data_IF_421267539972
#
_entry.id   IF_421267539972
#
_cell.length_a   1.000
_cell.length_b   1.000
_cell.length_c   1.000
_cell.angle_alpha   90.00
_cell.angle_beta   90.00
_cell.angle_gamma   90.00
#
_symmetry.space_group_name_H-M   'P 1'
#
loop_
_entity.id
_entity.type
_entity.pdbx_description
1 polymer ?
#
# COMPACT_ATOMS: atom_id res chain seq x y z
N UNK A 1 19.66 -0.83 6.47
CA UNK A 1 19.16 0.12 6.02
C UNK A 1 20.45 1.31 5.67
N UNK A 2 20.31 1.44 4.91
CA UNK A 2 21.40 2.59 4.21
C UNK A 2 20.34 3.69 3.41
N UNK A 3 20.56 4.79 3.67
CA UNK A 3 20.73 5.80 3.08
C UNK A 3 21.58 6.56 1.87
N UNK A 4 20.58 6.53 0.83
CA UNK A 4 21.70 7.07 -0.59
C UNK A 4 21.47 8.49 -0.91
N UNK A 5 19.97 8.74 -0.15
CA UNK A 5 20.13 10.62 -0.73
C UNK A 5 19.32 11.63 0.24
N UNK A 6 19.30 12.62 0.30
CA UNK A 6 18.48 13.26 1.30
C UNK A 6 18.25 14.79 1.17
N UNK A 7 16.76 15.23 0.75
CA UNK A 7 16.46 16.24 0.51
C UNK A 7 15.31 17.51 1.31
N UNK A 8 15.25 17.99 0.98
CA UNK A 8 14.11 18.63 1.96
C UNK A 8 13.48 19.32 0.39
N UNK A 9 12.17 19.00 0.55
CA UNK A 9 11.07 19.96 -0.08
C UNK A 9 10.32 20.91 0.16
N UNK A 10 9.74 21.63 -0.61
CA UNK A 10 9.48 23.12 -0.07
C UNK A 10 8.47 22.57 0.60
N UNK A 11 7.34 21.92 1.19
CA UNK A 11 6.40 21.99 1.97
C UNK A 11 6.95 21.50 3.71
N UNK A 12 8.37 21.66 4.18
CA UNK A 12 9.04 21.17 4.97
C UNK A 12 8.71 19.95 5.36
N UNK A 13 8.65 19.20 3.92
CA UNK A 13 9.35 17.63 4.43
C UNK A 13 10.70 17.01 4.14
N UNK A 14 11.41 16.29 5.00
CA UNK A 14 12.48 15.31 5.17
C UNK A 14 12.37 14.66 4.04
N UNK A 15 12.58 14.03 2.67
CA UNK A 15 12.74 12.85 1.82
C UNK A 15 14.23 12.15 2.03
N UNK A 16 14.44 10.94 2.04
CA UNK A 16 15.57 10.26 2.19
C UNK A 16 15.11 9.02 1.61
N UNK A 17 15.75 8.83 0.38
CA UNK A 17 15.78 7.51 -0.64
C UNK A 17 16.83 6.42 0.62
N UNK A 18 16.74 5.26 0.74
CA UNK A 18 17.05 4.05 1.29
C UNK A 18 17.24 3.22 0.45
N UNK A 19 18.25 2.36 0.72
CA UNK A 19 18.37 0.72 -0.02
C UNK A 19 18.19 -0.33 1.70
N UNK A 20 17.61 -1.23 1.41
CA UNK A 20 17.47 -2.02 2.69
C UNK A 20 18.07 -3.92 1.93
N UNK A 21 19.14 -4.17 1.90
CA UNK A 21 20.10 -4.86 1.07
C UNK A 21 19.89 -4.02 -0.52
N UNK A 22 19.12 -5.01 -0.91
CA UNK A 22 18.86 -4.68 -2.50
C UNK A 22 17.50 -4.32 -2.72
N UNK A 23 16.57 -3.42 -1.94
CA UNK A 23 15.20 -2.98 -1.87
C UNK A 23 15.34 -2.02 -1.90
N UNK A 24 15.25 -0.45 -2.91
CA UNK A 24 15.31 1.13 -2.64
C UNK A 24 13.91 0.87 -2.17
N UNK A 25 13.99 2.01 -1.61
CA UNK A 25 12.42 2.78 -0.79
C UNK A 25 13.06 4.00 -0.61
N UNK A 26 12.00 4.73 -0.27
CA UNK A 26 11.72 6.29 0.24
C UNK A 26 11.26 6.82 1.34
N UNK A 27 11.45 7.26 2.36
CA UNK A 27 11.27 8.02 3.57
C UNK A 27 10.86 9.63 3.24
N UNK A 28 9.99 9.54 3.98
CA UNK A 28 9.40 11.16 3.85
C UNK A 28 8.89 11.45 5.72
N UNK A 29 9.14 12.28 6.09
CA UNK A 29 9.42 12.59 7.43
C UNK A 29 8.94 14.33 7.81
N UNK A 30 8.24 14.47 8.24
CA UNK A 30 7.72 16.16 8.58
C UNK A 30 8.53 17.13 9.22
N UNK A 31 9.60 17.60 8.83
CA UNK A 31 10.65 18.16 9.48
C UNK A 31 9.97 19.02 10.97
N UNK A 32 9.05 19.75 10.93
CA UNK A 32 8.45 19.99 12.25
C UNK A 32 7.99 19.45 13.20
N UNK A 33 8.13 18.12 13.10
CA UNK A 33 8.51 17.37 13.95
C UNK A 33 9.58 17.72 15.33
N UNK A 34 8.80 17.79 16.56
CA UNK A 34 10.24 18.19 17.46
C UNK A 34 11.23 16.37 17.46
N UNK A 35 12.15 17.02 18.09
CA UNK A 35 13.15 15.84 17.23
C UNK A 35 12.80 14.69 19.03
N UNK A 36 12.65 15.05 19.55
CA UNK A 36 11.83 14.53 21.07
C UNK A 36 10.78 13.61 20.96
N UNK A 37 9.47 14.19 19.77
CA UNK A 37 8.52 13.24 19.54
C UNK A 37 8.55 12.36 18.48
N UNK A 38 8.48 11.01 18.16
CA UNK A 38 8.81 10.10 17.36
C UNK A 38 7.29 10.24 16.48
N UNK A 39 7.05 10.25 14.92
CA UNK A 39 5.82 10.39 14.61
C UNK A 39 5.14 9.02 14.60
N UNK A 40 3.71 8.64 13.94
CA UNK A 40 3.21 7.82 13.61
C UNK A 40 3.63 7.61 11.83
N UNK A 41 3.92 6.19 11.41
CA UNK A 41 3.91 5.59 10.22
C UNK A 41 3.27 5.72 9.41
N UNK A 42 2.99 5.33 7.87
CA UNK A 42 2.13 5.03 7.06
C UNK A 42 2.53 4.38 6.15
N UNK A 43 2.49 3.02 5.89
CA UNK A 43 2.88 2.59 4.52
C UNK A 43 2.50 2.76 3.28
N UNK A 44 3.36 3.19 2.44
CA UNK A 44 2.73 3.71 1.27
C UNK A 44 2.70 2.54 0.24
N UNK A 45 1.58 1.68 -0.12
CA UNK A 45 1.39 0.89 -1.03
C UNK A 45 1.59 1.75 -2.42
N UNK A 46 2.18 0.75 -3.46
CA UNK A 46 1.96 1.70 -5.24
C UNK A 46 1.59 -0.15 -5.99
N UNK A 47 1.27 -0.22 -7.20
CA UNK A 47 0.99 -0.78 -7.74
C UNK A 47 2.60 -1.15 -8.86
N UNK A 48 3.07 -2.39 -9.00
CA UNK A 48 4.44 -2.93 -9.04
C UNK A 48 4.70 -2.24 -10.78
N UNK A 49 4.56 -0.62 -11.08
CA UNK A 49 5.03 -0.20 -12.14
C UNK A 49 6.43 0.45 -11.98
N UNK A 50 6.95 0.57 -11.02
CA UNK A 50 8.06 1.09 -10.28
C UNK A 50 8.27 2.04 -9.77
N UNK A 51 8.92 2.62 -8.62
CA UNK A 51 8.80 3.65 -7.93
C UNK A 51 9.02 4.88 -8.68
N UNK A 52 10.25 5.24 -9.63
CA UNK A 52 10.37 6.14 -10.43
C UNK A 52 9.27 6.60 -10.89
N UNK A 53 8.29 5.59 -11.96
CA UNK A 53 7.08 5.97 -12.26
C UNK A 53 6.14 6.38 -11.49
N UNK A 54 6.04 5.86 -10.47
CA UNK A 54 5.00 5.85 -9.44
C UNK A 54 5.11 7.62 -8.14
N UNK A 55 6.05 7.76 -8.29
CA UNK A 55 6.99 8.88 -7.23
C UNK A 55 6.20 10.19 -7.31
N UNK A 56 5.69 11.17 -8.84
CA UNK A 56 4.66 11.88 -8.73
C UNK A 56 3.29 11.72 -7.56
N UNK A 57 2.82 10.50 -7.77
CA UNK A 57 1.75 10.16 -6.61
C UNK A 57 2.09 9.66 -4.97
N UNK A 58 2.68 9.11 -5.31
CA UNK A 58 4.14 9.26 -3.83
C UNK A 58 4.14 10.19 -3.12
N UNK A 59 4.92 11.40 -3.54
CA UNK A 59 5.23 12.04 -3.18
C UNK A 59 4.23 13.12 -2.42
N UNK A 60 3.12 12.96 -3.78
CA UNK A 60 2.01 14.11 -3.08
C UNK A 60 1.16 13.32 -2.29
N UNK A 61 1.01 12.19 -2.04
CA UNK A 61 0.13 11.35 -0.68
C UNK A 61 1.00 11.58 0.76
N UNK A 62 2.77 12.11 0.55
CA UNK A 62 3.91 11.58 1.57
C UNK A 62 3.59 13.38 2.37
N UNK A 63 3.35 14.32 1.10
CA UNK A 63 3.28 15.28 1.54
C UNK A 63 1.56 15.77 2.44
N UNK A 64 0.69 15.41 1.70
CA UNK A 64 -0.65 15.41 2.24
C UNK A 64 -0.81 14.69 4.04
N UNK A 65 0.07 13.69 4.27
CA UNK A 65 0.07 12.67 5.17
C UNK A 65 1.11 13.62 6.29
N UNK A 66 2.20 14.14 5.88
CA UNK A 66 3.42 15.16 6.27
C UNK A 66 2.79 16.09 7.39
N UNK A 67 1.48 16.93 6.35
CA UNK A 67 0.70 17.98 7.13
C UNK A 67 -0.38 17.39 8.24
N UNK A 68 -0.46 16.40 7.90
CA UNK A 68 -1.05 15.89 9.30
C UNK A 68 -0.44 15.48 10.22
N UNK A 69 0.67 15.38 10.30
CA UNK A 69 1.79 14.87 11.28
C UNK A 69 2.36 13.62 11.44
N UNK A 70 2.09 12.79 10.19
CA UNK A 70 2.85 11.24 9.56
C UNK A 70 3.87 11.10 8.94
N UNK A 71 4.82 10.42 9.33
CA UNK A 71 5.90 10.25 8.36
C UNK A 71 5.21 9.00 7.74
N UNK A 72 5.62 8.99 6.20
CA UNK A 72 5.40 7.95 4.82
C UNK A 72 6.73 7.07 4.94
N UNK A 73 6.67 5.82 4.36
CA UNK A 73 7.61 5.22 3.45
C UNK A 73 7.16 3.95 2.53
N UNK A 74 7.68 3.94 1.27
CA UNK A 74 7.63 2.86 0.07
C UNK A 74 8.69 1.75 -0.06
N UNK A 75 8.46 0.56 -0.71
CA UNK A 75 9.50 -0.05 -1.07
C UNK A 75 9.35 -0.05 -2.75
N UNK A 76 10.66 -0.56 -3.63
CA UNK A 76 10.13 -1.09 -4.44
C UNK A 76 9.88 -2.53 -4.28
N UNK A 77 8.90 -2.93 -5.41
CA UNK A 77 7.87 -4.18 -5.08
C UNK A 77 8.94 -5.03 -5.70
N UNK A 78 8.85 -6.46 -5.71
CA UNK A 78 9.87 -7.17 -5.95
C UNK A 78 9.37 -7.42 -7.52
N UNK A 79 10.67 -7.66 -8.70
CA UNK A 79 10.31 -7.34 -10.17
C UNK A 79 9.93 -6.02 -10.80
N UNK A 80 9.49 -5.19 -9.83
CA UNK A 80 9.30 -3.74 -10.39
C UNK A 80 10.62 -3.07 -10.59
N UNK A 81 10.05 -1.80 -11.23
CA UNK A 81 11.20 -1.13 -11.62
C UNK A 81 12.36 -1.55 -12.22
N UNK A 82 14.16 -1.41 -11.38
CA UNK A 82 15.03 -1.93 -11.85
C UNK A 82 15.07 -3.06 -10.92
N UNK A 83 14.79 -3.40 -10.34
CA UNK A 83 14.72 -4.87 -9.78
C UNK A 83 14.54 -6.45 -10.46
N UNK A 84 15.26 -7.28 -9.97
CA UNK A 84 15.61 -8.17 -11.26
C UNK A 84 14.38 -9.06 -11.17
N UNK A 85 13.95 -9.09 -12.39
CA UNK A 85 12.95 -9.64 -13.11
C UNK A 85 12.75 -11.37 -13.15
N UNK A 86 12.15 -11.94 -12.01
CA UNK A 86 11.97 -13.77 -11.34
C UNK A 86 11.43 -14.01 -12.61
N UNK A 87 12.02 -15.18 -13.25
CA UNK A 87 11.21 -16.29 -14.45
C UNK A 87 9.60 -16.70 -13.78
N UNK A 88 9.49 -16.96 -12.51
CA UNK A 88 7.86 -17.66 -12.48
C UNK A 88 7.00 -16.30 -12.49
N UNK A 89 7.54 -15.07 -12.07
CA UNK A 89 7.03 -14.41 -11.81
C UNK A 89 6.21 -13.44 -13.26
N UNK A 90 7.26 -13.85 -14.06
CA UNK A 90 6.90 -13.04 -15.40
C UNK A 90 6.10 -14.16 -16.21
N UNK A 91 5.92 -15.33 -15.66
CA UNK A 91 5.48 -16.44 -16.08
C UNK A 91 3.85 -15.85 -15.81
N UNK A 92 3.90 -15.93 -14.92
CA UNK A 92 2.38 -15.68 -14.19
C UNK A 92 1.93 -14.65 -14.51
N UNK A 93 2.43 -13.59 -14.61
CA UNK A 93 2.24 -12.19 -15.35
C UNK A 93 1.44 -12.26 -17.19
N UNK A 94 2.50 -13.41 -17.77
CA UNK A 94 2.31 -13.63 -19.27
C UNK A 94 0.74 -14.47 -18.71
N UNK A 95 0.61 -15.41 -17.87
CA UNK A 95 -0.88 -16.28 -17.90
C UNK A 95 -1.80 -15.71 -17.32
N UNK A 96 -1.68 -14.59 -16.31
CA UNK A 96 -2.50 -13.64 -16.17
C UNK A 96 -3.01 -13.08 -17.31
N UNK A 97 -2.28 -12.16 -18.28
CA UNK A 97 -2.74 -11.28 -18.89
C UNK A 97 -3.72 -12.47 -20.65
N UNK A 98 -3.00 -13.56 -20.50
CA UNK A 98 -3.52 -14.42 -21.70
C UNK A 98 -5.12 -14.81 -20.91
N UNK A 99 -5.23 -14.92 -19.65
CA UNK A 99 -6.49 -15.20 -19.03
C UNK A 99 -7.41 -14.51 -19.52
N UNK A 100 -7.16 -13.26 -18.56
CA UNK A 100 -7.75 -11.70 -19.36
C UNK A 100 -8.39 -11.52 -20.64
N UNK A 101 -7.15 -11.29 -21.11
CA UNK A 101 -7.22 -11.07 -22.99
C UNK A 101 -8.73 -12.41 -24.00
N UNK A 102 -8.65 -13.58 -22.99
CA UNK A 102 -9.50 -15.05 -23.73
C UNK A 102 -10.99 -15.07 -22.43
N UNK A 103 -11.35 -13.76 -21.42
CA UNK A 103 -12.40 -13.70 -20.40
C UNK A 103 -12.11 -14.98 -20.28
N UNK A 104 -11.38 -16.13 -19.99
CA UNK A 104 -11.19 -16.73 -18.92
C UNK A 104 -10.82 -17.00 -17.28
N UNK A 105 -11.50 -17.47 -16.56
CA UNK A 105 -11.43 -17.07 -15.07
C UNK A 105 -9.62 -17.30 -14.55
N UNK A 106 -9.10 -16.11 -13.97
CA UNK A 106 -7.81 -16.07 -13.55
C UNK A 106 -7.70 -17.31 -12.31
N UNK A 107 -7.15 -18.23 -12.70
CA UNK A 107 -6.16 -19.25 -11.27
C UNK A 107 -5.33 -17.89 -10.28
N UNK A 108 -6.23 -18.84 -9.08
CA UNK A 108 -5.55 -17.84 -7.51
C UNK A 108 -4.08 -18.59 -7.72
N UNK A 109 -3.47 -19.54 -8.17
CA UNK A 109 -1.85 -20.03 -7.95
C UNK A 109 -1.29 -18.82 -9.21
N UNK A 110 -1.92 -18.51 -9.93
CA UNK A 110 -0.90 -17.59 -10.83
C UNK A 110 -0.55 -16.09 -10.19
N UNK A 111 -2.11 -15.51 -9.17
CA UNK A 111 -1.73 -14.05 -8.76
C UNK A 111 -1.10 -14.43 -7.24
N UNK A 112 -1.03 -15.45 -6.63
CA UNK A 112 0.02 -15.79 -5.49
C UNK A 112 1.15 -15.90 -5.89
N UNK A 113 1.09 -16.39 -7.10
CA UNK A 113 2.72 -16.52 -7.50
C UNK A 113 3.51 -15.07 -7.98
N UNK A 114 2.29 -14.22 -8.27
CA UNK A 114 2.98 -12.85 -8.84
C UNK A 114 3.62 -11.99 -7.37
N UNK A 115 3.35 -12.07 -6.62
CA UNK A 115 3.49 -10.53 -5.73
C UNK A 115 3.58 -11.16 -4.44
N UNK A 116 3.04 -11.77 -3.94
CA UNK A 116 2.70 -12.17 -2.32
C UNK A 116 3.80 -12.68 -1.61
N UNK A 117 4.65 -13.80 -1.83
CA UNK A 117 5.34 -14.17 -1.69
C UNK A 117 6.43 -13.84 -0.94
N UNK A 118 7.21 -12.59 -1.54
CA UNK A 118 8.39 -11.32 -1.45
C UNK A 118 8.02 -10.35 -0.97
N UNK A 119 6.71 -9.86 -1.24
CA UNK A 119 6.24 -8.34 -0.96
C UNK A 119 6.17 -8.05 0.50
N UNK A 120 5.59 -9.32 1.56
CA UNK A 120 5.11 -9.34 1.93
C UNK A 120 6.22 -9.38 3.18
N UNK A 121 7.19 -10.43 3.27
CA UNK A 121 8.13 -10.38 4.08
C UNK A 121 9.34 -9.30 3.75
N UNK A 122 9.25 -8.67 2.63
CA UNK A 122 10.31 -7.35 2.28
C UNK A 122 9.58 -6.04 3.11
N UNK A 123 8.39 -5.63 3.13
CA UNK A 123 7.47 -5.11 3.96
C UNK A 123 7.76 -5.16 5.10
N UNK A 124 7.78 -5.96 6.00
CA UNK A 124 8.06 -6.57 6.86
C UNK A 124 10.00 -5.95 7.69
N UNK A 125 10.18 -6.75 6.74
CA UNK A 125 11.88 -6.49 7.13
C UNK A 125 11.85 -4.42 6.88
N UNK A 126 11.56 -4.28 5.75
CA UNK A 126 11.45 -2.52 5.96
C UNK A 126 10.77 -1.66 6.69
N UNK A 127 9.73 -2.81 7.84
CA UNK A 127 9.25 -2.08 8.74
C UNK A 127 9.96 -2.04 9.98
N UNK A 128 10.60 -3.54 10.04
CA UNK A 128 11.94 -3.85 11.17
C UNK A 128 13.09 -2.47 11.06
N UNK A 129 13.32 -2.27 10.32
CA UNK A 129 14.43 -1.45 9.96
C UNK A 129 13.73 0.35 9.77
N UNK A 130 12.47 0.76 9.71
CA UNK A 130 11.94 2.10 9.92
C UNK A 130 11.57 2.25 10.94
N UNK A 131 11.06 1.57 12.07
CA UNK A 131 11.37 1.85 14.02
C UNK A 131 12.03 1.03 14.49
N UNK A 132 13.41 1.14 14.14
CA UNK A 132 14.55 1.93 14.25
C UNK A 132 15.00 3.21 14.27
N UNK A 133 14.70 4.04 13.56
CA UNK A 133 14.90 5.64 13.45
C UNK A 133 14.11 6.22 14.84
N UNK A 134 14.94 6.96 15.38
CA UNK A 134 14.47 7.62 16.42
C UNK A 134 13.27 8.37 16.52
N UNK A 135 13.41 9.23 15.35
CA UNK A 135 12.29 9.76 14.42
C UNK A 135 10.50 9.37 14.02
N UNK A 136 10.96 8.06 14.20
CA UNK A 136 9.85 7.09 13.63
C UNK A 136 9.27 6.59 15.32
N UNK A 137 8.23 6.06 15.23
CA UNK A 137 7.27 5.50 16.10
C UNK A 137 5.81 5.19 16.59
N UNK A 138 4.98 5.28 17.59
CA UNK A 138 3.95 4.76 17.27
C UNK A 138 3.39 4.15 16.46
N UNK A 139 1.90 3.99 16.19
CA UNK A 139 1.11 3.25 15.54
C UNK A 139 1.13 3.22 14.37
N UNK A 140 1.08 1.95 13.26
CA UNK A 140 1.76 1.90 12.29
C UNK A 140 0.18 1.84 10.96
N UNK A 141 0.41 2.40 9.67
CA UNK A 141 -1.15 2.88 8.97
C UNK A 141 -0.10 1.92 7.55
N UNK A 142 -1.34 0.93 6.93
CA UNK A 142 -0.80 0.98 5.44
C UNK A 142 -1.98 1.60 4.95
N UNK A 143 -1.31 2.24 3.34
CA UNK A 143 -2.08 2.63 2.45
C UNK A 143 -2.43 2.47 1.08
N UNK A 144 -3.04 2.20 0.54
CA UNK A 144 -3.25 1.86 -1.27
C UNK A 144 -2.47 0.53 -1.25
N UNK A 145 -1.84 0.82 -2.96
CA UNK A 145 -1.40 -0.13 -3.23
C UNK A 145 -2.34 -1.41 -4.06
N UNK A 146 -1.35 -2.20 -4.45
CA UNK A 146 -1.90 -4.05 -4.48
C UNK A 146 -3.02 -4.43 -3.47
N UNK A 147 -4.16 -4.52 -3.13
CA UNK A 147 -4.63 -4.75 -2.12
C UNK A 147 -4.49 -6.10 -1.49
N UNK A 148 -4.11 -6.77 -2.32
CA UNK A 148 -3.68 -8.31 -1.47
C UNK A 148 -2.82 -8.16 -0.82
N UNK A 149 -1.87 -7.51 -0.78
CA UNK A 149 -0.78 -6.86 -0.20
C UNK A 149 -1.09 -6.61 1.08
N UNK A 150 -1.65 -5.54 1.29
CA UNK A 150 -3.09 -4.81 2.43
C UNK A 150 -3.41 -5.80 3.03
N UNK A 151 -4.51 -6.87 2.52
CA UNK A 151 -5.20 -7.74 3.28
C UNK A 151 -3.71 -8.67 3.84
N UNK A 152 -2.88 -9.08 2.97
CA UNK A 152 -1.97 -9.99 3.75
C UNK A 152 -1.41 -9.17 5.18
N UNK A 153 -0.53 -8.31 4.72
CA UNK A 153 0.10 -7.23 5.79
C UNK A 153 -0.98 -7.49 6.83
N UNK A 154 -2.38 -6.78 6.72
CA UNK A 154 -2.93 -6.25 7.82
C UNK A 154 -3.30 -7.84 8.53
N UNK A 155 -3.32 -8.96 8.34
CA UNK A 155 -3.35 -10.46 9.02
C UNK A 155 -1.58 -11.31 9.61
N UNK A 156 -0.90 -10.52 8.82
CA UNK A 156 0.10 -11.51 9.66
C UNK A 156 1.27 -10.22 10.08
N UNK A 157 1.22 -9.30 10.11
CA UNK A 157 1.91 -8.03 10.79
C UNK A 157 1.32 -7.20 11.48
N UNK A 158 1.30 -7.54 12.86
CA UNK A 158 0.20 -6.90 14.24
C UNK A 158 1.07 -5.93 14.15
N UNK A 159 2.04 -4.98 14.02
CA UNK A 159 2.28 -3.60 13.97
C UNK A 159 1.20 -2.54 12.89
N UNK A 160 0.45 -3.14 11.99
CA UNK A 160 0.02 -2.57 11.19
C UNK A 160 -1.39 -2.72 12.29
N UNK A 161 -2.13 -1.40 12.77
CA UNK A 161 -2.92 -0.89 13.33
C UNK A 161 -4.36 -0.21 12.83
N UNK A 162 -4.26 0.16 11.68
CA UNK A 162 -5.33 0.43 10.46
C UNK A 162 -4.92 0.62 8.92
N UNK A 163 -6.25 0.24 7.94
CA UNK A 163 -5.76 0.57 6.59
C UNK A 163 -6.80 0.90 5.79
N UNK A 164 -6.07 1.96 4.99
CA UNK A 164 -6.45 2.20 3.92
C UNK A 164 -6.40 1.94 2.61
N UNK A 165 -7.46 0.44 1.97
CA UNK A 165 -7.56 -0.19 1.00
C UNK A 165 -8.03 0.38 -0.19
N UNK A 166 -7.92 0.01 -1.84
CA UNK A 166 -8.03 0.52 -2.91
C UNK A 166 -8.42 -1.15 -3.78
N UNK A 167 -9.77 -0.56 -3.65
CA UNK A 167 -10.50 -2.16 -4.08
C UNK A 167 -10.52 -2.08 -5.95
N UNK A 168 -9.39 -1.77 -6.82
CA UNK A 168 -9.20 -1.35 -8.15
C UNK A 168 -8.31 -2.81 -8.64
N UNK A 169 -8.64 -4.15 -8.17
CA UNK A 169 -7.54 -5.02 -8.37
C UNK A 169 -7.92 -6.38 -8.62
N UNK A 170 -7.78 -7.07 -9.08
CA UNK A 170 -8.29 -8.68 -8.96
C UNK A 170 -7.80 -9.33 -7.74
N UNK A 171 -8.67 -9.82 -7.16
CA UNK A 171 -8.25 -10.76 -5.75
C UNK A 171 -8.41 -11.75 -6.00
N UNK A 172 -7.56 -12.76 -5.67
CA UNK A 172 -8.14 -14.37 -5.75
C UNK A 172 -8.71 -14.89 -4.29
N UNK A 173 -9.80 -15.71 -4.53
CA UNK A 173 -11.07 -16.51 -3.75
C UNK A 173 -9.86 -16.97 -2.60
N UNK A 174 -8.37 -17.15 -2.01
CA UNK A 174 -7.72 -17.68 -1.27
C UNK A 174 -7.83 -16.31 0.09
N UNK A 175 -7.86 -15.28 -1.31
CA UNK A 175 -7.84 -13.68 -0.40
C UNK A 175 -9.11 -13.50 0.64
N UNK A 176 -10.14 -13.95 0.14
CA UNK A 176 -11.36 -14.02 1.07
C UNK A 176 -11.39 -14.50 2.43
N UNK A 177 -10.69 -15.38 2.45
CA UNK A 177 -10.24 -16.27 3.99
C UNK A 177 -9.52 -15.69 4.49
N UNK A 178 -8.31 -15.02 3.89
CA UNK A 178 -7.44 -14.00 4.60
C UNK A 178 -8.14 -12.66 4.97
N UNK A 179 -9.13 -12.34 4.04
CA UNK A 179 -10.09 -10.69 4.39
C UNK A 179 -10.80 -11.29 5.97
N UNK A 180 -11.48 -12.30 6.25
CA UNK A 180 -11.90 -12.75 7.37
C UNK A 180 -11.08 -12.66 8.39
N UNK A 181 -9.89 -12.85 8.21
CA UNK A 181 -9.47 -12.51 9.62
C UNK A 181 -8.44 -11.21 10.34
N UNK A 182 -8.55 -10.32 8.91
CA UNK A 182 -8.72 -8.73 9.04
C UNK A 182 -9.44 -8.46 10.06
N UNK A 183 -9.13 -8.02 11.18
CA UNK A 183 -9.82 -7.24 12.45
C UNK A 183 -9.99 -5.85 12.57
N UNK A 184 -8.65 -5.58 12.12
CA UNK A 184 -8.32 -3.92 12.10
C UNK A 184 -9.20 -2.75 11.26
N UNK A 185 -9.55 -1.72 11.89
CA UNK A 185 -9.94 -0.70 11.41
C UNK A 185 -9.70 -0.30 10.09
N UNK A 186 -11.25 -0.53 8.91
CA UNK A 186 -9.87 0.14 7.83
C UNK A 186 -11.20 0.57 6.92
N UNK A 187 -10.27 1.08 5.62
CA UNK A 187 -11.10 2.29 4.76
C UNK A 187 -10.84 1.75 3.49
N UNK A 188 -11.63 1.52 2.59
CA UNK A 188 -11.76 0.76 1.61
C UNK A 188 -12.29 2.19 0.37
N UNK A 189 -11.58 2.06 -0.68
CA UNK A 189 -11.68 2.71 -1.69
C UNK A 189 -12.10 1.90 -3.19
N UNK A 190 -13.22 2.15 -3.58
CA UNK A 190 -13.69 1.82 -4.82
C UNK A 190 -14.46 2.93 -6.03
N UNK A 191 -13.72 2.62 -6.90
CA UNK A 191 -13.92 3.35 -8.25
C UNK A 191 -14.86 2.69 -8.46
N UNK A 192 -16.01 3.19 -9.13
CA UNK A 192 -18.02 2.43 -9.30
C UNK A 192 -17.54 2.29 -10.97
N UNK A 193 -17.01 3.02 -11.93
CA UNK A 193 -16.93 2.77 -13.24
C UNK A 193 -15.32 2.44 -13.55
N UNK A 194 -14.72 1.59 -12.69
CA UNK A 194 -13.20 0.99 -12.95
C UNK A 194 -14.13 -0.25 -14.03
N UNK A 195 -13.71 0.09 -15.52
CA UNK A 195 -13.53 -1.34 -16.06
C UNK A 195 -13.05 -2.17 -16.05
N UNK A 196 -11.91 -2.11 -15.44
CA UNK A 196 -10.55 -3.67 -15.42
C UNK A 196 -10.64 -3.92 -13.84
N UNK A 197 -11.86 -3.98 -13.09
CA UNK A 197 -12.36 -4.13 -12.00
C UNK A 197 -13.56 -4.89 -11.85
N UNK A 198 -14.11 -5.95 -11.68
CA UNK A 198 -15.14 -6.86 -11.10
C UNK A 198 -15.82 -5.85 -9.73
N UNK A 199 -16.43 -5.01 -9.83
CA UNK A 199 -17.27 -3.91 -9.03
C UNK A 199 -18.29 -5.38 -8.03
N UNK A 200 -18.40 -5.81 -8.41
CA UNK A 200 -19.50 -7.27 -7.53
C UNK A 200 -18.13 -7.71 -6.50
N UNK A 201 -17.41 -8.46 -7.01
CA UNK A 201 -16.01 -8.93 -6.13
C UNK A 201 -15.58 -8.23 -5.55
N UNK A 202 -15.70 -6.51 -5.49
CA UNK A 202 -14.90 -5.74 -4.75
C UNK A 202 -15.81 -5.71 -3.63
N UNK A 203 -16.99 -5.82 -3.86
CA UNK A 203 -18.00 -5.56 -2.85
C UNK A 203 -18.38 -6.66 -2.00
N UNK A 204 -17.80 -7.84 -2.37
CA UNK A 204 -17.91 -9.41 -2.07
C UNK A 204 -17.17 -9.27 -0.85
N UNK A 205 -15.57 -8.86 -1.48
CA UNK A 205 -14.47 -8.94 -0.27
C UNK A 205 -14.94 -7.59 0.54
N UNK A 206 -15.32 -6.48 0.69
CA UNK A 206 -15.96 -5.80 1.44
C UNK A 206 -16.49 -6.13 2.45
N UNK A 207 -17.64 -6.88 1.94
CA UNK A 207 -18.43 -7.92 2.93
C UNK A 207 -17.72 -9.26 4.20
N UNK A 208 -16.67 -9.58 3.16
CA UNK A 208 -15.85 -10.45 3.67
C UNK A 208 -14.59 -10.34 4.84
N UNK A 209 -14.19 -8.86 4.66
CA UNK A 209 -13.59 -8.31 5.92
C UNK A 209 -14.19 -8.46 6.95
N UNK A 210 -13.56 -8.98 8.26
CA UNK A 210 -13.96 -9.43 9.28
C UNK A 210 -13.50 -8.16 10.51
N UNK A 211 -12.91 -7.18 10.52
CA UNK A 211 -13.36 -6.04 10.97
C UNK A 211 -14.63 -5.30 11.42
N UNK A 212 -14.86 -5.32 12.51
CA UNK A 212 -15.78 -4.58 12.96
C UNK A 212 -16.09 -2.90 12.69
N UNK A 213 -14.79 -2.33 12.28
CA UNK A 213 -15.14 -1.03 11.75
C UNK A 213 -14.46 -0.84 10.73
N UNK A 214 -15.25 -1.05 9.11
CA UNK A 214 -15.16 -0.57 7.89
C UNK A 214 -15.94 0.08 7.39
N UNK A 215 -15.41 0.66 6.83
CA UNK A 215 -15.87 1.58 5.29
C UNK A 215 -16.09 2.01 4.00
N UNK A 216 -16.58 2.01 3.57
CA UNK A 216 -16.75 1.70 2.06
C UNK A 216 -16.71 3.34 1.81
N UNK A 217 -15.96 3.97 0.79
CA UNK A 217 -16.41 4.97 -0.12
C UNK A 217 -16.18 4.59 -1.99
N UNK A 218 -17.24 4.75 -2.61
CA UNK A 218 -17.29 4.44 -4.06
C UNK A 218 -17.58 5.88 -4.36
N UNK A 219 -16.80 6.18 -5.34
CA UNK A 219 -16.67 6.86 -6.18
C UNK A 219 -17.37 7.07 -7.52
N UNK A 220 -17.69 7.75 -8.54
CA UNK A 220 -17.83 7.84 -10.19
C UNK A 220 -16.62 7.73 -10.90
N UNK A 221 -15.82 7.35 -11.28
CA UNK A 221 -14.85 7.16 -12.23
C UNK A 221 -14.38 6.00 -12.72
N UNK A 222 -13.13 5.91 -13.67
CA UNK A 222 -12.82 4.84 -13.95
C UNK A 222 -11.24 4.56 -13.04
N UNK A 223 -10.48 4.03 -13.16
CA UNK A 223 -9.41 3.27 -12.42
C UNK A 223 -8.61 4.39 -11.62
N UNK A 224 -8.08 5.48 -12.34
CA UNK A 224 -7.26 6.35 -11.80
C UNK A 224 -8.01 8.06 -11.64
N UNK A 225 -9.78 7.79 -11.59
CA UNK A 225 -10.54 9.01 -11.26
C UNK A 225 -10.57 9.13 -9.78
N UNK A 226 -9.90 8.72 -9.04
CA UNK A 226 -10.05 8.64 -7.38
C UNK A 226 -10.09 10.28 -7.17
N UNK A 227 -10.71 10.74 -6.56
CA UNK A 227 -11.37 12.55 -6.56
C UNK A 227 -10.24 12.90 -5.44
N UNK A 228 -9.66 14.32 -5.42
CA UNK A 228 -8.53 14.43 -4.40
C UNK A 228 -9.11 14.76 -3.16
N UNK A 229 -10.90 14.85 -2.61
CA UNK A 229 -11.25 14.85 -1.66
C UNK A 229 -11.05 13.76 -0.90
N UNK A 230 -10.98 12.61 -1.52
CA UNK A 230 -10.60 10.95 -1.03
C UNK A 230 -9.51 10.91 -0.10
N UNK A 231 -8.55 12.08 -0.23
CA UNK A 231 -7.49 11.89 0.56
C UNK A 231 -7.70 12.60 1.53
N UNK A 232 -8.72 13.61 1.94
CA UNK A 232 -9.15 13.91 3.13
C UNK A 232 -9.99 12.97 4.02
N UNK A 233 -10.65 11.69 3.24
CA UNK A 233 -11.12 11.00 4.09
C UNK A 233 -10.29 9.52 4.37
N UNK A 234 -9.02 9.72 4.03
CA UNK A 234 -7.93 8.60 4.46
C UNK A 234 -7.27 9.52 5.46
N UNK A 235 -7.02 10.58 5.82
CA UNK A 235 -6.28 11.48 6.01
C UNK A 235 -6.83 12.22 7.87
N UNK A 236 -8.19 11.70 7.35
CA UNK A 236 -9.48 11.97 8.78
C UNK A 236 -8.85 10.42 9.23
N UNK A 237 -9.17 9.38 8.69
CA UNK A 237 -9.39 8.04 8.90
C UNK A 237 -7.86 7.70 9.89
N UNK A 238 -6.61 8.22 9.36
CA UNK A 238 -5.93 7.61 10.12
C UNK A 238 -5.43 8.49 11.42
N UNK A 239 -5.92 9.98 11.07
CA UNK A 239 -5.45 10.55 12.50
C UNK A 239 -6.69 9.87 13.19
N UNK A 240 -8.10 9.40 13.39
CA UNK A 240 -8.48 8.83 14.37
C UNK A 240 -7.62 7.61 15.21
N UNK A 241 -7.44 6.86 14.21
CA UNK A 241 -6.41 5.45 14.48
C UNK A 241 -5.33 5.34 14.56
N UNK A 242 -4.46 6.43 14.26
CA UNK A 242 -2.65 6.38 14.67
C UNK A 242 -2.52 7.73 15.68
N UNK A 243 -3.29 8.71 16.20
CA UNK A 243 -2.75 9.53 16.49
C UNK A 243 -3.80 9.45 18.08
#
# INVERSE_FOLDING_TARGET
MHFISEQRLDDGVLEREFTLGEIPGILWTPVSAPASAPVPLILLGHPPLGLRRMYPRLVARALDSAADGFATATIELPGSGDRPRWPVVEQARSDLRRAMEAGDPVNDEIVDALILPLAVPEWQAALDALLLLPEIGGPVGYSGGVISIGIRLAVVEPRICAAVLFAGSFVPRAMFEQARQVTIPLHVLLQWDDEGNDRQAALDLFDAFGSEEKSLHAHLGGHTGVPQFAGDAAARFFTRHLM
#
